data_IF_244183235182
#
_entry.id   IF_244183235182
#
_cell.length_a   1.000
_cell.length_b   1.000
_cell.length_c   1.000
_cell.angle_alpha   90.00
_cell.angle_beta   90.00
_cell.angle_gamma   90.00
#
_symmetry.space_group_name_H-M   'P 1'
#
loop_
_entity.id
_entity.type
_entity.pdbx_description
1 polymer ?
#
# COMPACT_ATOMS: atom_id res chain seq x y z
N UNK A 1 5.54 -22.14 4.23
CA UNK A 1 5.67 -22.11 5.92
C UNK A 1 5.17 -20.58 5.31
N UNK A 2 3.24 -20.46 5.61
CA UNK A 2 3.42 -18.97 5.28
C UNK A 2 4.03 -17.96 6.65
N UNK A 3 4.69 -16.43 6.18
CA UNK A 3 5.57 -15.96 6.97
C UNK A 3 4.47 -14.95 8.00
N UNK A 4 4.66 -15.13 9.48
CA UNK A 4 4.01 -14.61 10.63
C UNK A 4 4.02 -12.97 10.34
N UNK A 5 2.75 -12.27 9.55
CA UNK A 5 3.16 -10.60 9.56
C UNK A 5 2.91 -10.73 11.23
N UNK A 6 4.07 -9.91 11.91
CA UNK A 6 4.06 -9.30 13.44
C UNK A 6 3.77 -7.57 13.27
N UNK A 7 2.01 -8.07 13.24
CA UNK A 7 1.76 -6.42 13.68
C UNK A 7 1.99 -5.93 14.55
N UNK A 8 2.93 -4.65 13.99
CA UNK A 8 3.33 -3.82 15.48
C UNK A 8 2.94 -2.21 14.77
N UNK A 9 2.24 -1.81 16.51
CA UNK A 9 1.77 -1.02 17.45
C UNK A 9 2.89 0.40 17.50
N UNK A 10 3.14 1.10 16.32
CA UNK A 10 4.01 2.19 16.42
C UNK A 10 3.32 3.70 17.29
N UNK A 11 2.18 3.30 18.13
CA UNK A 11 1.50 4.22 19.05
C UNK A 11 0.11 4.70 18.61
N UNK A 12 -0.31 5.55 19.16
CA UNK A 12 -1.38 6.66 18.74
C UNK A 12 -1.18 7.87 18.15
N UNK A 13 -2.19 8.58 17.66
CA UNK A 13 -1.53 9.89 16.92
C UNK A 13 -3.15 10.75 17.25
N UNK A 14 -2.71 11.97 17.73
CA UNK A 14 -4.03 13.16 17.86
C UNK A 14 -4.21 13.84 16.53
N UNK A 15 -5.10 13.92 15.81
CA UNK A 15 -5.29 15.18 14.72
C UNK A 15 -5.35 16.22 15.42
N UNK A 16 -4.37 17.20 14.83
CA UNK A 16 -4.40 18.74 14.66
C UNK A 16 -5.90 19.47 14.52
N UNK A 17 -5.34 21.00 14.73
CA UNK A 17 -6.36 21.70 14.34
C UNK A 17 -7.06 21.85 12.57
N UNK A 18 -5.81 21.37 12.02
CA UNK A 18 -6.52 21.41 10.61
C UNK A 18 -6.38 19.95 10.23
N UNK A 19 -7.03 19.19 10.89
CA UNK A 19 -7.24 17.50 10.15
C UNK A 19 -5.94 16.68 10.10
N UNK A 20 -4.63 17.54 10.23
CA UNK A 20 -3.85 16.93 9.81
C UNK A 20 -3.18 15.39 11.14
N UNK A 21 -2.77 14.63 11.22
CA UNK A 21 -1.77 13.59 11.90
C UNK A 21 -0.78 13.57 11.58
N UNK A 22 0.43 13.74 12.96
CA UNK A 22 1.46 13.42 12.80
C UNK A 22 1.88 11.88 12.79
N UNK A 23 2.51 11.37 11.57
CA UNK A 23 3.28 9.86 11.70
C UNK A 23 4.51 9.87 12.95
N UNK A 24 4.17 8.96 13.49
CA UNK A 24 5.14 8.66 14.79
C UNK A 24 6.61 8.26 14.19
N UNK A 25 7.62 8.91 14.69
CA UNK A 25 9.22 8.79 14.11
C UNK A 25 9.47 7.62 13.84
N UNK A 26 9.21 6.22 15.22
CA UNK A 26 9.42 5.02 14.99
C UNK A 26 8.62 4.53 13.39
N UNK A 27 7.33 4.63 13.05
CA UNK A 27 6.60 4.60 11.88
C UNK A 27 7.80 5.07 10.78
N UNK A 28 7.97 6.05 10.65
CA UNK A 28 8.63 6.64 9.76
C UNK A 28 10.35 6.26 9.54
N UNK A 29 11.15 5.88 10.61
CA UNK A 29 12.37 4.84 10.27
C UNK A 29 11.81 3.65 10.13
N UNK A 30 11.11 2.96 10.19
CA UNK A 30 10.67 1.73 9.75
C UNK A 30 10.50 1.20 8.21
N UNK A 31 9.33 2.24 8.02
CA UNK A 31 8.79 2.38 6.51
C UNK A 31 9.66 3.28 5.84
N UNK A 32 10.85 4.18 5.73
CA UNK A 32 11.45 4.74 5.42
C UNK A 32 10.64 5.93 4.79
N UNK A 33 9.91 6.94 5.84
CA UNK A 33 9.20 7.68 4.94
C UNK A 33 10.08 9.10 5.52
N UNK A 34 10.43 9.77 4.51
CA UNK A 34 10.99 11.03 4.57
C UNK A 34 10.32 12.53 4.52
N UNK A 35 10.46 13.43 4.49
CA UNK A 35 9.96 15.17 4.14
C UNK A 35 10.67 15.02 3.04
N UNK A 36 8.88 14.87 2.16
CA UNK A 36 9.03 15.14 0.35
C UNK A 36 8.10 13.92 0.08
N UNK A 37 8.59 13.11 0.64
CA UNK A 37 7.98 11.89 0.11
C UNK A 37 6.19 12.09 0.40
N UNK A 38 5.56 11.23 -1.35
CA UNK A 38 4.57 11.45 -1.46
C UNK A 38 3.89 10.17 -0.87
N UNK A 39 2.88 9.87 0.27
CA UNK A 39 1.65 8.74 0.56
C UNK A 39 0.83 8.64 -0.27
N UNK A 40 0.33 8.07 -0.57
CA UNK A 40 -1.24 7.33 -0.30
C UNK A 40 -2.22 6.57 0.22
N UNK A 41 -3.32 7.77 0.37
CA UNK A 41 -4.69 7.48 1.43
C UNK A 41 -5.46 6.36 0.81
N UNK A 42 -5.52 5.71 1.34
CA UNK A 42 -6.98 4.47 0.84
C UNK A 42 -8.23 4.86 2.17
N UNK A 43 -8.98 4.92 1.82
CA UNK A 43 -10.20 4.32 2.84
C UNK A 43 -11.68 3.65 2.52
N UNK A 44 -12.02 3.03 3.36
CA UNK A 44 -13.87 2.75 2.87
C UNK A 44 -14.17 2.48 4.54
N UNK A 45 -15.54 2.31 4.39
CA UNK A 45 -15.87 2.52 5.89
C UNK A 45 -16.00 1.30 6.64
N UNK A 46 -16.34 0.14 6.11
CA UNK A 46 -15.49 -1.19 6.54
C UNK A 46 -13.94 -0.98 7.42
N UNK A 47 -13.16 -0.75 6.65
CA UNK A 47 -11.61 -1.02 6.53
C UNK A 47 -10.71 -0.07 7.44
N UNK A 48 -11.22 1.36 7.41
CA UNK A 48 -10.54 2.45 8.05
C UNK A 48 -9.88 2.94 7.14
N UNK A 49 -9.10 3.79 7.47
CA UNK A 49 -7.68 4.24 6.89
C UNK A 49 -6.56 3.74 6.74
N UNK A 50 -5.80 3.72 5.33
CA UNK A 50 -4.60 3.20 5.39
C UNK A 50 -3.90 4.13 4.54
N UNK A 51 -2.54 4.17 4.77
CA UNK A 51 -1.76 4.63 4.46
C UNK A 51 -0.45 3.85 3.99
N UNK A 52 -0.05 4.60 2.66
CA UNK A 52 1.10 3.57 2.09
C UNK A 52 1.73 4.49 1.20
N UNK A 53 2.77 3.81 0.06
CA UNK A 53 3.78 4.26 -0.73
C UNK A 53 3.47 3.98 -2.07
N UNK A 54 2.92 4.76 -2.91
CA UNK A 54 2.47 4.84 -4.18
C UNK A 54 3.14 3.56 -5.07
N UNK A 55 4.76 3.42 -5.19
CA UNK A 55 5.08 2.36 -5.31
C UNK A 55 4.68 0.55 -4.78
N UNK A 56 4.19 0.57 -3.72
CA UNK A 56 3.88 -0.63 -3.35
C UNK A 56 2.02 -0.84 -3.71
N UNK A 57 1.65 -0.28 -4.58
CA UNK A 57 0.46 -0.42 -4.97
C UNK A 57 0.65 -0.48 -6.27
N UNK A 58 1.58 -0.37 -7.17
CA UNK A 58 1.88 -0.60 -8.45
C UNK A 58 2.49 -1.79 -8.64
N UNK A 59 3.41 -2.44 -7.79
CA UNK A 59 3.93 -3.89 -7.46
C UNK A 59 2.83 -4.89 -6.86
N UNK A 60 1.32 -4.39 -6.22
CA UNK A 60 0.32 -5.19 -6.05
C UNK A 60 -0.31 -5.66 -7.28
N UNK A 61 -0.66 -4.04 -8.15
CA UNK A 61 -1.36 -4.30 -8.94
C UNK A 61 -1.02 -5.14 -10.03
N UNK A 62 0.29 -4.85 -10.79
CA UNK A 62 1.20 -5.21 -11.43
C UNK A 62 1.01 -7.34 -10.77
N UNK A 63 1.24 -7.17 -10.20
CA UNK A 63 0.93 -8.79 -9.30
C UNK A 63 -0.16 -9.59 -9.72
N UNK A 64 -1.58 -8.83 -9.66
CA UNK A 64 -2.85 -9.09 -9.56
C UNK A 64 -3.49 -8.61 -11.05
N UNK A 65 -2.62 -7.93 -11.79
CA UNK A 65 -2.91 -7.86 -13.39
C UNK A 65 -2.12 -8.49 -14.21
N UNK A 66 -1.08 -8.95 -13.62
CA UNK A 66 -0.47 -9.83 -14.50
C UNK A 66 -1.03 -11.28 -14.70
N UNK A 67 -2.34 -11.49 -14.42
CA UNK A 67 -2.89 -12.54 -14.34
C UNK A 67 -4.14 -12.66 -14.87
N UNK A 68 -4.12 -11.93 -16.02
CA UNK A 68 -5.16 -12.21 -17.30
C UNK A 68 -4.60 -11.50 -18.87
N UNK A 69 -4.46 -12.29 -19.54
CA UNK A 69 -3.72 -12.20 -20.93
C UNK A 69 -3.28 -13.53 -21.61
N UNK A 70 -3.38 -14.72 -21.32
CA UNK A 70 -2.82 -15.78 -21.82
C UNK A 70 -3.79 -16.05 -23.50
N UNK A 71 -3.52 -15.26 -24.23
CA UNK A 71 -3.53 -15.59 -26.06
C UNK A 71 -4.47 -16.90 -25.81
N UNK A 72 -5.54 -17.03 -26.51
CA UNK A 72 -6.04 -17.62 -27.50
C UNK A 72 -6.28 -17.17 -29.06
N UNK A 73 -5.11 -17.11 -29.27
CA UNK A 73 -5.59 -16.26 -30.78
C UNK A 73 -4.53 -16.91 -31.93
N UNK A 74 -4.10 -18.07 -32.26
CA UNK A 74 -3.60 -18.76 -33.33
C UNK A 74 -4.08 -20.33 -33.43
N UNK A 75 -4.86 -20.81 -34.53
CA UNK A 75 -4.44 -21.30 -35.36
C UNK A 75 -4.93 -20.96 -37.05
N UNK A 76 -4.09 -20.41 -37.30
CA UNK A 76 -3.69 -20.24 -39.03
C UNK A 76 -3.75 -21.50 -39.79
N UNK A 77 -4.61 -21.14 -40.66
CA UNK A 77 -4.28 -22.21 -41.94
C UNK A 77 -3.25 -22.80 -42.25
N UNK A 78 -3.42 -24.37 -42.71
CA UNK A 78 -2.81 -25.02 -43.51
C UNK A 78 -3.72 -26.07 -44.00
#
# INVERSE_FOLDING_TARGET
>A
MLGMSKNRVFGTAKVGDRGQIVIPQEARRFFGISPGDTLLILGNEASGLVVTKPQVLSDLADEILGTTEEDHGNRDHV
#
